data_IF_160461852269
#
_entry.id   IF_160461852269
#
_cell.length_a   1.000
_cell.length_b   1.000
_cell.length_c   1.000
_cell.angle_alpha   90.00
_cell.angle_beta   90.00
_cell.angle_gamma   90.00
#
_symmetry.space_group_name_H-M   'P 1'
#
loop_
_entity.id
_entity.type
_entity.pdbx_description
1 polymer ?
#
# COMPACT_ATOMS: atom_id res chain seq x y z
N UNK A 1 -4.97 -2.80 -15.29
CA UNK A 1 -5.86 -3.06 -14.38
C UNK A 1 -5.25 -4.01 -13.07
N UNK A 2 -4.77 -3.29 -12.22
CA UNK A 2 -3.61 -3.59 -11.35
C UNK A 2 -4.03 -3.24 -10.42
N UNK A 3 -4.64 -4.02 -9.63
CA UNK A 3 -5.32 -3.66 -8.09
C UNK A 3 -6.29 -2.29 -8.20
N UNK A 4 -6.66 -1.88 -9.71
CA UNK A 4 -7.11 -0.72 -9.46
C UNK A 4 -8.88 -1.36 -9.85
N UNK A 5 -9.60 -0.77 -9.17
CA UNK A 5 -11.52 -0.86 -9.48
C UNK A 5 -11.43 -0.64 -11.49
N UNK A 6 -11.71 -1.52 -12.11
CA UNK A 6 -11.79 -0.88 -13.34
C UNK A 6 -13.04 -0.08 -13.18
N UNK A 7 -13.44 0.89 -13.62
CA UNK A 7 -14.70 1.81 -13.13
C UNK A 7 -16.05 0.79 -14.00
N UNK A 8 -15.75 0.20 -15.13
CA UNK A 8 -16.51 -0.34 -15.71
C UNK A 8 -17.19 -1.88 -14.53
N UNK A 9 -16.48 -2.62 -13.75
CA UNK A 9 -16.21 -3.41 -12.69
C UNK A 9 -17.19 -2.85 -11.80
N UNK A 10 -16.56 -2.02 -11.43
CA UNK A 10 -17.40 -0.98 -10.27
C UNK A 10 -18.88 -1.21 -10.37
N UNK A 11 -19.46 -0.27 -11.48
CA UNK A 11 -20.52 -0.56 -11.75
C UNK A 11 -21.45 -1.89 -11.78
N UNK A 12 -20.92 -3.05 -13.02
CA UNK A 12 -21.08 -4.36 -13.37
C UNK A 12 -21.44 -5.54 -11.68
N UNK A 13 -20.03 -5.11 -11.09
CA UNK A 13 -20.45 -5.48 -9.48
C UNK A 13 -21.29 -5.12 -8.63
N UNK A 14 -21.84 -3.97 -9.00
CA UNK A 14 -23.00 -3.15 -8.18
C UNK A 14 -24.26 -3.81 -8.70
N UNK A 15 -24.14 -3.50 -10.19
CA UNK A 15 -25.40 -3.84 -10.82
C UNK A 15 -25.83 -5.51 -9.85
N UNK A 16 -27.09 -5.23 -9.58
CA UNK A 16 -27.69 -6.25 -8.77
C UNK A 16 -27.76 -6.84 -7.21
N UNK A 17 -26.58 -5.47 -6.90
CA UNK A 17 -27.04 -5.33 -5.39
C UNK A 17 -28.07 -3.82 -4.99
N UNK A 18 -28.79 -4.64 -3.98
CA UNK A 18 -30.06 -3.53 -3.31
C UNK A 18 -29.00 -2.44 -2.71
N UNK A 19 -28.52 -1.20 -3.10
CA UNK A 19 -27.87 -0.04 -2.65
C UNK A 19 -28.83 0.29 -1.38
N UNK A 20 -30.60 -0.12 -1.10
CA UNK A 20 -30.39 0.52 0.27
C UNK A 20 -29.77 -0.56 1.35
N UNK A 21 -29.05 -1.60 1.00
CA UNK A 21 -28.52 -2.33 1.95
C UNK A 21 -26.88 -1.81 2.18
N UNK A 22 -26.47 -1.35 0.82
CA UNK A 22 -25.08 -0.41 1.17
C UNK A 22 -25.05 0.72 1.62
N UNK A 23 -24.29 0.73 2.97
CA UNK A 23 -24.17 1.69 3.99
C UNK A 23 -22.85 2.46 3.51
N UNK A 24 -21.79 2.22 2.58
CA UNK A 24 -20.71 2.76 2.19
C UNK A 24 -19.83 1.77 1.27
N UNK A 25 -19.11 2.71 0.52
CA UNK A 25 -17.79 1.81 0.04
C UNK A 25 -16.62 2.85 0.36
N UNK A 26 -15.46 1.66 0.22
CA UNK A 26 -14.15 1.48 1.09
C UNK A 26 -13.24 1.44 -0.45
N UNK A 27 -12.54 2.94 -1.24
CA UNK A 27 -11.68 3.05 -1.86
C UNK A 27 -10.19 2.70 -1.48
N UNK A 28 -9.53 1.61 -1.70
CA UNK A 28 -8.18 1.58 -1.26
C UNK A 28 -7.51 2.08 -2.71
N UNK A 29 -6.22 3.09 -2.41
CA UNK A 29 -5.34 2.92 -3.22
C UNK A 29 -3.86 2.02 -3.37
N UNK A 30 -4.05 1.31 -3.67
CA UNK A 30 -2.55 0.57 -3.64
C UNK A 30 -1.21 0.95 -4.48
N UNK A 31 -0.33 0.56 -3.88
CA UNK A 31 1.15 0.74 -3.89
C UNK A 31 0.86 2.45 -3.98
N UNK A 32 -0.15 3.48 -3.05
CA UNK A 32 -0.12 4.68 -3.38
C UNK A 32 -0.83 5.10 -4.69
N UNK A 33 -0.95 4.39 -5.51
CA UNK A 33 -1.73 5.18 -6.83
C UNK A 33 -2.72 6.03 -6.65
N UNK A 34 -2.51 7.46 -7.20
CA UNK A 34 -3.71 8.47 -6.98
C UNK A 34 -4.96 7.86 -7.55
N UNK A 35 -6.03 7.82 -7.19
CA UNK A 35 -7.75 7.88 -7.66
C UNK A 35 -7.37 8.24 -9.02
N UNK A 36 -7.90 7.58 -9.93
CA UNK A 36 -7.91 8.08 -11.50
C UNK A 36 -8.70 9.11 -11.40
N UNK A 37 -8.63 9.95 -13.06
CA UNK A 37 -9.83 10.67 -12.73
C UNK A 37 -11.07 10.22 -13.35
N UNK A 38 -11.43 8.92 -14.33
CA UNK A 38 -12.44 7.96 -14.72
C UNK A 38 -12.79 7.39 -13.31
N UNK A 39 -12.48 6.65 -12.29
CA UNK A 39 -12.74 6.37 -10.94
C UNK A 39 -13.28 7.78 -10.05
N UNK A 40 -12.68 8.78 -10.52
CA UNK A 40 -13.17 9.97 -9.71
C UNK A 40 -14.79 10.00 -10.03
N UNK A 41 -14.55 10.20 -11.88
CA UNK A 41 -16.38 10.34 -12.43
C UNK A 41 -17.35 9.36 -12.18
N UNK A 42 -16.66 7.99 -12.30
CA UNK A 42 -18.10 7.27 -11.60
C UNK A 42 -18.46 7.40 -10.34
N UNK A 43 -17.55 7.73 -9.44
CA UNK A 43 -17.69 8.15 -7.95
C UNK A 43 -18.61 9.13 -7.81
N UNK A 44 -18.37 10.12 -8.35
CA UNK A 44 -19.25 11.63 -8.95
C UNK A 44 -20.50 11.11 -9.11
N UNK A 45 -20.86 10.16 -10.05
CA UNK A 45 -22.12 9.63 -10.59
C UNK A 45 -23.32 8.93 -9.53
N UNK A 46 -21.92 8.11 -8.64
CA UNK A 46 -22.53 7.21 -7.95
C UNK A 46 -22.78 8.04 -6.87
N UNK A 47 -21.90 9.01 -6.26
CA UNK A 47 -23.04 10.32 -4.90
C UNK A 47 -23.97 10.83 -5.65
N UNK A 48 -24.16 11.08 -6.77
CA UNK A 48 -25.28 12.01 -7.33
C UNK A 48 -26.76 11.10 -7.43
N UNK A 49 -26.20 9.92 -7.30
CA UNK A 49 -27.52 8.78 -7.35
C UNK A 49 -27.61 8.38 -6.31
N UNK A 50 -26.75 8.12 -5.13
CA UNK A 50 -26.96 7.89 -3.86
C UNK A 50 -26.44 8.44 -3.19
N UNK A 51 -27.05 9.78 -2.58
CA UNK A 51 -26.55 10.90 -1.69
C UNK A 51 -25.94 10.68 -0.22
N UNK A 52 -26.55 9.53 0.13
CA UNK A 52 -26.25 9.20 1.41
C UNK A 52 -25.54 7.97 1.79
N UNK A 53 -24.40 7.53 0.40
CA UNK A 53 -23.51 6.25 0.26
C UNK A 53 -22.66 7.21 1.09
N UNK A 54 -21.81 6.55 2.31
CA UNK A 54 -20.39 6.71 2.06
C UNK A 54 -19.36 6.31 1.58
N UNK A 55 -18.65 7.71 1.03
CA UNK A 55 -17.47 7.11 0.22
C UNK A 55 -16.28 7.14 0.95
N UNK A 56 -15.77 6.36 1.34
CA UNK A 56 -13.81 6.33 2.02
C UNK A 56 -12.92 5.99 1.11
N UNK A 57 -12.14 7.57 0.94
CA UNK A 57 -10.81 6.70 0.08
C UNK A 57 -9.45 6.46 1.30
N UNK A 58 -9.48 5.19 1.23
CA UNK A 58 -7.91 4.89 1.81
C UNK A 58 -6.58 5.51 1.16
N UNK A 59 -5.98 6.22 1.74
CA UNK A 59 -4.73 6.50 0.52
C UNK A 59 -3.61 6.64 1.74
N UNK A 60 -3.76 5.36 2.68
CA UNK A 60 -2.48 5.23 3.92
C UNK A 60 -0.88 4.81 2.81
N UNK A 61 -1.00 4.51 1.72
CA UNK A 61 0.27 4.37 0.87
C UNK A 61 0.53 5.48 0.20
N UNK A 62 0.13 6.72 0.12
CA UNK A 62 0.04 7.93 -0.38
C UNK A 62 0.72 9.03 0.44
N UNK A 63 1.61 10.01 -0.74
CA UNK A 63 1.71 11.34 0.30
C UNK A 63 1.11 11.50 1.31
N UNK A 64 0.91 12.19 2.80
CA UNK A 64 -0.17 12.73 3.09
C UNK A 64 -0.19 14.29 2.35
N UNK A 65 -1.58 14.23 2.25
CA UNK A 65 -1.48 15.90 1.90
C UNK A 65 -2.19 17.06 3.22
N UNK A 66 -1.61 17.75 3.49
CA UNK A 66 -1.57 18.63 4.39
C UNK A 66 -2.50 19.74 4.39
N UNK A 67 -2.64 20.30 3.23
CA UNK A 67 -3.81 20.84 2.79
C UNK A 67 -5.63 20.31 3.00
N UNK A 68 -6.57 21.13 2.88
CA UNK A 68 -7.64 20.39 2.85
C UNK A 68 -7.83 19.91 1.47
N UNK A 69 -8.76 18.25 1.26
CA UNK A 69 -8.20 17.52 0.12
C UNK A 69 -9.94 18.27 -0.44
N UNK A 70 -9.82 17.74 -1.98
CA UNK A 70 -11.18 18.28 -2.48
C UNK A 70 -12.45 17.07 -2.10
N UNK A 71 -13.20 17.22 -1.27
CA UNK A 71 -14.47 16.28 -0.97
C UNK A 71 -15.36 16.28 -1.96
N UNK A 72 -14.99 16.54 -2.84
CA UNK A 72 -16.30 16.93 -4.36
C UNK A 72 -16.53 14.65 -4.55
N UNK A 73 -15.68 14.00 -4.40
CA UNK A 73 -15.92 12.45 -4.53
C UNK A 73 -15.86 11.65 -3.39
N UNK A 74 -15.53 12.17 -2.06
CA UNK A 74 -15.07 11.05 -0.70
C UNK A 74 -16.24 12.09 0.22
N UNK A 75 -16.95 11.39 1.44
CA UNK A 75 -17.34 11.69 2.35
C UNK A 75 -15.90 11.49 3.57
N UNK A 76 -14.57 10.77 3.51
CA UNK A 76 -13.27 10.77 4.15
C UNK A 76 -12.74 10.55 3.28
N UNK A 77 -11.75 10.86 3.71
CA UNK A 77 -10.17 10.68 3.13
C UNK A 77 -9.15 9.97 4.37
N UNK A 78 -8.30 8.91 4.25
CA UNK A 78 -7.67 8.80 4.93
C UNK A 78 -5.92 8.38 4.73
N UNK A 79 -5.17 9.32 5.22
CA UNK A 79 -3.90 9.04 5.44
C UNK A 79 -2.86 8.51 6.87
N UNK A 80 -2.13 6.93 6.42
CA UNK A 80 -0.80 7.06 7.64
C UNK A 80 0.36 7.45 7.92
N UNK A 81 0.75 7.58 8.88
CA UNK A 81 2.15 8.08 9.01
C UNK A 81 3.17 7.43 10.04
N UNK A 82 2.34 5.80 10.06
CA UNK A 82 3.15 4.96 10.91
C UNK A 82 4.07 4.30 10.21
N UNK A 83 5.08 3.27 11.02
CA UNK A 83 6.18 2.53 10.18
C UNK A 83 5.98 2.25 9.09
N UNK A 84 6.78 2.11 8.06
CA UNK A 84 6.85 1.75 6.29
C UNK A 84 6.20 2.89 5.50
N UNK A 85 5.22 3.75 6.13
CA UNK A 85 4.40 4.56 5.18
C UNK A 85 5.20 5.67 4.50
N UNK A 86 4.98 6.16 3.11
CA UNK A 86 5.56 6.77 2.80
C UNK A 86 6.12 8.61 2.92
N UNK A 87 5.56 8.62 4.29
CA UNK A 87 5.93 9.73 5.41
C UNK A 87 6.03 8.84 6.65
N UNK A 88 6.86 8.51 7.42
CA UNK A 88 7.11 7.66 8.48
C UNK A 88 7.67 8.48 10.00
N UNK A 89 6.62 9.24 10.18
CA UNK A 89 6.90 9.62 11.50
C UNK A 89 6.96 8.08 13.18
N UNK A 90 7.12 7.42 12.22
CA UNK A 90 6.89 6.04 13.15
C UNK A 90 5.77 5.31 13.93
N UNK A 91 4.49 6.57 13.90
CA UNK A 91 3.10 6.86 14.39
C UNK A 91 1.92 7.35 13.56
N UNK A 92 0.79 7.41 14.18
CA UNK A 92 -0.36 7.92 14.13
C UNK A 92 -0.71 7.67 12.22
N UNK A 93 -1.68 8.89 11.89
CA UNK A 93 -2.69 8.63 10.83
C UNK A 93 -3.71 9.77 11.38
N UNK A 94 -4.28 10.23 9.94
CA UNK A 94 -5.87 11.02 10.52
C UNK A 94 -5.92 11.14 9.24
N UNK A 95 -7.20 11.36 9.16
CA UNK A 95 -8.52 11.51 8.16
C UNK A 95 -9.17 12.77 7.95
N UNK A 96 -9.07 13.53 6.67
CA UNK A 96 -10.15 14.23 6.57
C UNK A 96 -11.93 13.96 6.38
N UNK A 97 -12.78 14.59 7.05
CA UNK A 97 -13.73 13.92 7.30
C UNK A 97 -15.22 15.46 6.63
N UNK A 98 -15.96 15.40 5.26
CA UNK A 98 -16.76 16.40 5.10
C UNK A 98 -17.82 16.79 5.97
N UNK A 99 -17.66 15.91 6.83
CA UNK A 99 -19.25 15.94 8.07
C UNK A 99 -18.21 15.92 9.23
N UNK A 100 -18.60 16.38 10.54
CA UNK A 100 -18.30 16.93 11.55
C UNK A 100 -18.92 15.52 12.08
N UNK A 101 -17.79 14.66 12.41
CA UNK A 101 -18.27 12.91 13.01
C UNK A 101 -18.09 12.98 14.41
N UNK A 102 -19.29 12.87 15.29
CA UNK A 102 -18.85 12.88 16.85
C UNK A 102 -18.34 11.84 17.11
N UNK A 103 -17.51 11.21 17.60
CA UNK A 103 -16.94 10.09 17.86
C UNK A 103 -17.79 9.86 19.57
N UNK A 104 -18.35 9.22 19.75
CA UNK A 104 -18.54 8.52 21.25
C UNK A 104 -16.89 8.25 21.67
N UNK A 105 -16.48 9.07 22.28
CA UNK A 105 -15.30 8.85 23.23
C UNK A 105 -15.13 7.63 23.83
N UNK A 106 -15.84 6.48 23.74
CA UNK A 106 -15.18 4.99 23.87
C UNK A 106 -14.43 4.84 23.71
N UNK A 107 -12.98 5.28 24.48
CA UNK A 107 -12.22 5.23 23.55
C UNK A 107 -11.86 3.32 24.56
N UNK A 108 -12.15 2.13 23.41
CA UNK A 108 -11.98 0.48 23.19
C UNK A 108 -10.57 0.42 24.27
N UNK A 109 -9.54 1.53 24.40
CA UNK A 109 -8.56 1.01 25.06
C UNK A 109 -8.28 1.05 26.57
N UNK A 110 -9.66 1.49 27.13
CA UNK A 110 -9.41 1.20 28.82
C UNK A 110 -10.40 0.37 28.88
N UNK A 111 -11.25 -1.04 28.24
CA UNK A 111 -12.12 -2.26 28.56
C UNK A 111 -10.98 -3.01 28.98
N UNK A 112 -10.84 -3.38 30.55
CA UNK A 112 -10.50 -4.73 30.90
C UNK A 112 -10.28 -6.17 30.03
N UNK A 113 -11.44 -5.97 28.78
CA UNK A 113 -11.84 -7.37 27.75
C UNK A 113 -11.02 -6.77 26.84
N UNK A 114 -10.31 -5.19 26.54
CA UNK A 114 -9.47 -5.24 25.45
C UNK A 114 -8.18 -5.88 25.14
N UNK A 115 -7.72 -5.08 26.66
CA UNK A 115 -6.15 -5.51 27.05
C UNK A 115 -5.97 -6.96 26.98
N UNK A 116 -6.98 -7.75 27.86
CA UNK A 116 -6.86 -9.36 27.91
C UNK A 116 -6.97 -9.64 26.84
N UNK A 117 -7.62 -9.67 25.80
CA UNK A 117 -7.31 -9.84 24.19
C UNK A 117 -6.18 -9.66 23.46
N UNK A 118 -5.68 -8.69 23.62
CA UNK A 118 -4.30 -8.45 23.23
C UNK A 118 -3.53 -9.24 24.23
N UNK A 119 -3.26 -8.88 25.36
CA UNK A 119 -2.05 -9.97 26.18
C UNK A 119 -2.43 -11.35 25.56
N UNK A 120 -3.70 -11.91 25.55
CA UNK A 120 -3.72 -13.51 25.23
C UNK A 120 -3.29 -13.19 23.69
N UNK A 121 -3.63 -12.37 22.36
CA UNK A 121 -2.58 -12.57 20.79
C UNK A 121 -1.70 -12.23 21.23
N UNK A 122 -0.98 -11.08 21.92
CA UNK A 122 0.35 -11.17 22.45
C UNK A 122 0.91 -12.49 23.19
N UNK A 123 0.57 -13.06 23.33
CA UNK A 123 0.86 -14.48 24.14
C UNK A 123 1.01 -15.58 23.41
N UNK A 124 0.03 -15.63 22.51
CA UNK A 124 0.12 -16.26 20.99
C UNK A 124 1.22 -16.28 20.00
N UNK A 125 1.70 -14.98 19.62
CA UNK A 125 2.65 -14.46 18.92
C UNK A 125 3.99 -14.80 19.94
N UNK A 126 4.23 -14.46 20.67
CA UNK A 126 5.45 -14.74 21.62
C UNK A 126 5.55 -16.75 21.52
N UNK A 127 4.71 -17.30 21.46
CA UNK A 127 4.96 -18.57 21.52
C UNK A 127 4.68 -19.20 20.02
N UNK A 128 4.40 -18.94 19.25
CA UNK A 128 4.73 -19.22 17.45
C UNK A 128 6.35 -18.69 17.26
N UNK A 129 7.13 -19.93 16.87
CA UNK A 129 8.08 -19.65 16.28
C UNK A 129 8.62 -18.86 15.46
N UNK A 130 7.82 -18.28 14.58
CA UNK A 130 7.74 -16.95 13.48
C UNK A 130 7.63 -15.70 14.66
N UNK A 131 7.39 -15.59 15.47
CA UNK A 131 7.07 -14.64 16.48
C UNK A 131 9.11 -13.87 16.52
N UNK A 132 9.48 -13.02 15.86
CA UNK A 132 10.36 -11.54 16.22
C UNK A 132 9.66 -10.63 15.98
N UNK A 133 8.21 -10.61 15.70
CA UNK A 133 7.60 -9.89 15.75
C UNK A 133 6.97 -8.90 17.29
N UNK A 134 7.66 -7.85 17.61
CA UNK A 134 7.01 -7.40 18.59
C UNK A 134 5.71 -5.77 18.35
N UNK A 135 4.68 -6.27 18.36
CA UNK A 135 3.33 -5.93 17.77
C UNK A 135 3.69 -4.21 18.61
N UNK A 136 4.51 -3.07 18.27
CA UNK A 136 4.60 -2.08 18.87
C UNK A 136 3.32 -1.00 18.29
N UNK A 137 2.86 -1.49 16.97
CA UNK A 137 1.98 -1.33 16.62
C UNK A 137 0.42 -0.94 17.25
N UNK A 138 0.71 -1.88 18.06
CA UNK A 138 -0.64 -1.56 18.60
C UNK A 138 -0.49 -1.42 20.31
N UNK A 139 0.11 0.11 20.01
CA UNK A 139 0.05 1.36 20.94
C UNK A 139 -1.32 1.99 21.12
N UNK A 140 -1.97 1.62 22.26
CA UNK A 140 -3.21 1.61 22.57
C UNK A 140 -2.94 3.09 23.62
N UNK A 141 -1.76 3.86 23.67
CA UNK A 141 -1.36 4.49 24.63
C UNK A 141 -1.84 6.26 23.78
N UNK A 142 -3.11 6.84 24.51
CA UNK A 142 -3.23 8.15 23.97
C UNK A 142 -2.52 9.36 24.21
N UNK A 143 -1.67 9.23 22.79
CA UNK A 143 -0.51 10.30 23.10
C UNK A 143 -1.54 11.66 22.91
N UNK A 144 -2.04 12.36 23.43
CA UNK A 144 -2.62 13.83 22.88
C UNK A 144 -1.60 14.61 22.27
N UNK A 145 -1.01 14.29 20.78
CA UNK A 145 -0.54 15.20 20.18
C UNK A 145 -1.05 16.68 19.66
N UNK A 146 -0.47 17.87 20.23
CA UNK A 146 -0.84 18.76 19.34
C UNK A 146 -0.79 18.21 17.79
N UNK A 147 -2.00 18.63 17.38
CA UNK A 147 -2.22 18.55 15.73
C UNK A 147 -1.50 19.12 15.07
N UNK A 148 -0.79 20.73 15.29
CA UNK A 148 0.17 21.60 14.50
C UNK A 148 1.61 20.96 14.69
N UNK A 149 2.45 20.60 15.82
CA UNK A 149 3.28 19.98 15.97
C UNK A 149 2.91 18.53 15.55
N UNK A 150 2.51 17.47 15.09
CA UNK A 150 2.21 16.26 14.18
C UNK A 150 2.22 17.04 12.52
N UNK A 151 1.25 18.04 12.60
CA UNK A 151 1.10 18.11 10.81
C UNK A 151 3.01 19.10 10.65
N UNK A 152 3.37 19.56 11.42
CA UNK A 152 4.78 20.35 11.62
C UNK A 152 5.68 18.70 11.33
N UNK A 153 5.82 18.02 11.79
CA UNK A 153 6.47 16.74 11.82
C UNK A 153 6.58 16.07 10.57
N UNK A 154 4.90 15.42 9.55
CA UNK A 154 5.01 15.43 8.66
C UNK A 154 5.76 15.83 7.73
N UNK A 155 5.56 17.44 7.78
CA UNK A 155 6.28 18.55 6.39
C UNK A 155 7.38 18.44 6.67
N UNK A 156 8.16 18.15 7.68
CA UNK A 156 9.85 18.32 8.30
C UNK A 156 10.29 16.75 7.93
N UNK A 157 9.59 15.64 7.71
CA UNK A 157 10.03 14.40 7.62
C UNK A 157 9.64 13.91 5.85
N UNK A 158 9.14 14.36 5.31
CA UNK A 158 8.59 14.76 4.17
C UNK A 158 9.70 15.24 3.36
N UNK A 159 9.62 16.46 3.85
CA UNK A 159 11.05 17.11 2.99
C UNK A 159 12.36 16.15 3.20
N UNK A 160 12.62 15.68 4.32
CA UNK A 160 13.87 15.28 4.70
C UNK A 160 14.12 13.79 3.82
N UNK A 161 12.88 13.26 3.66
CA UNK A 161 13.10 12.09 2.59
C UNK A 161 13.02 12.22 1.07
N UNK A 162 12.02 13.10 0.46
CA UNK A 162 11.90 13.80 -0.81
C UNK A 162 13.54 13.34 -1.33
N UNK A 163 14.70 14.01 -1.13
CA UNK A 163 15.96 13.82 -2.05
C UNK A 163 16.49 12.41 -1.68
N UNK A 164 16.06 12.04 -0.72
CA UNK A 164 16.64 10.49 -0.27
C UNK A 164 16.12 9.49 -1.10
N UNK A 165 14.66 9.39 -1.01
CA UNK A 165 14.16 8.69 -2.14
C UNK A 165 14.04 9.00 -3.50
N UNK A 166 14.46 9.91 -4.04
CA UNK A 166 14.60 10.35 -5.32
C UNK A 166 15.62 9.98 -5.77
N UNK A 167 16.87 9.53 -5.04
CA UNK A 167 17.69 9.18 -4.79
C UNK A 167 17.84 7.30 -5.16
N UNK A 168 17.25 6.75 -4.13
CA UNK A 168 16.89 5.41 -4.56
C UNK A 168 16.25 5.11 -5.31
N UNK A 169 15.25 5.56 -5.94
CA UNK A 169 14.48 5.44 -7.06
C UNK A 169 14.97 5.83 -8.23
N UNK A 170 15.68 6.52 -8.58
CA UNK A 170 16.78 7.07 -9.91
C UNK A 170 17.84 5.71 -9.68
N UNK A 171 18.30 5.26 -8.68
CA UNK A 171 18.96 4.00 -9.19
C UNK A 171 18.61 2.53 -9.08
N UNK A 172 17.13 2.36 -8.61
CA UNK A 172 16.30 1.24 -9.23
C UNK A 172 16.00 1.86 -10.30
N UNK A 173 15.18 2.42 -11.39
CA UNK A 173 14.87 2.67 -12.08
C UNK A 173 16.06 2.66 -13.55
N UNK A 174 17.32 3.20 -12.78
CA UNK A 174 19.25 3.08 -13.60
C UNK A 174 19.21 1.24 -13.60
N UNK A 175 19.58 0.69 -12.77
CA UNK A 175 19.84 -0.58 -12.28
C UNK A 175 18.95 -1.63 -13.05
N UNK A 176 17.96 -1.61 -12.63
CA UNK A 176 16.78 -2.71 -13.20
C UNK A 176 16.40 -2.78 -14.78
N UNK A 177 16.12 -3.93 -15.67
CA UNK A 177 16.03 -3.76 -16.59
C UNK A 177 14.18 -2.89 -16.77
N UNK A 178 13.66 -2.08 -17.65
CA UNK A 178 12.29 -1.95 -17.49
C UNK A 178 11.55 -2.52 -17.84
N UNK A 179 11.66 -4.02 -18.13
CA UNK A 179 10.77 -5.23 -18.69
C UNK A 179 10.38 -5.71 -17.67
N UNK A 180 10.53 -5.07 -16.16
CA UNK A 180 9.83 -5.81 -14.78
C UNK A 180 9.31 -4.71 -13.56
N UNK A 181 9.67 -3.42 -14.26
CA UNK A 181 9.17 -2.14 -13.56
C UNK A 181 7.83 -2.17 -13.74
N UNK A 182 7.01 -1.76 -12.71
CA UNK A 182 5.61 -1.24 -13.08
C UNK A 182 5.65 0.00 -13.48
N UNK A 183 4.81 1.08 -13.93
CA UNK A 183 4.55 2.48 -14.14
C UNK A 183 4.60 3.61 -12.95
N UNK A 184 5.43 4.04 -13.35
CA UNK A 184 5.89 5.43 -12.40
C UNK A 184 4.56 5.30 -11.22
N UNK A 185 3.15 5.61 -11.54
CA UNK A 185 2.07 5.61 -11.12
C UNK A 185 1.95 4.90 -9.56
N UNK A 186 2.82 3.56 -10.11
CA UNK A 186 2.33 2.67 -8.99
C UNK A 186 3.91 2.27 -7.93
N UNK A 187 4.86 3.41 -8.25
CA UNK A 187 6.01 3.49 -7.78
C UNK A 187 5.80 4.60 -6.24
N UNK A 188 4.92 4.93 -5.75
CA UNK A 188 4.87 6.07 -4.85
C UNK A 188 5.32 5.82 -3.65
N UNK A 189 4.65 4.24 -3.07
CA UNK A 189 5.02 3.94 -1.68
C UNK A 189 6.93 2.97 -1.62
N UNK A 190 6.86 2.22 -2.79
CA UNK A 190 7.73 1.19 -2.98
C UNK A 190 8.09 1.26 -4.15
N UNK A 191 9.46 0.60 -4.93
CA UNK A 191 9.59 0.57 -6.00
C UNK A 191 9.10 -0.73 -6.27
N UNK A 192 8.31 -0.59 -7.04
CA UNK A 192 7.39 -2.11 -6.95
C UNK A 192 8.34 -2.69 -9.03
N UNK A 193 8.40 -3.82 -8.55
CA UNK A 193 8.74 -4.81 -9.76
C UNK A 193 8.01 -6.41 -9.71
N UNK A 194 7.97 -6.93 -11.27
CA UNK A 194 7.17 -7.80 -11.14
C UNK A 194 8.60 -8.54 -11.56
N UNK A 195 8.72 -10.35 -11.30
CA UNK A 195 9.26 -11.24 -11.45
C UNK A 195 8.91 -12.82 -11.36
N UNK A 196 9.62 -13.37 -12.22
CA UNK A 196 9.01 -14.79 -11.98
C UNK A 196 9.41 -15.82 -10.87
N UNK A 197 8.88 -16.41 -10.28
CA UNK A 197 9.53 -17.19 -9.21
C UNK A 197 9.93 -16.32 -7.78
N UNK A 198 9.65 -15.25 -7.84
CA UNK A 198 9.78 -14.66 -6.51
C UNK A 198 10.69 -14.89 -5.61
N UNK A 199 9.82 -16.09 -5.23
CA UNK A 199 9.81 -17.00 -3.69
C UNK A 199 11.67 -17.65 -3.56
N UNK A 200 12.02 -18.05 -5.14
CA UNK A 200 13.60 -18.25 -5.41
C UNK A 200 14.86 -16.89 -5.38
N UNK A 201 14.02 -15.41 -5.97
CA UNK A 201 14.34 -13.99 -5.31
C UNK A 201 14.17 -13.79 -4.17
N UNK A 202 13.15 -14.14 -2.78
CA UNK A 202 13.72 -14.22 -1.80
C UNK A 202 14.51 -14.48 -0.78
N UNK A 203 14.86 -16.16 -1.60
CA UNK A 203 15.82 -16.57 -0.68
C UNK A 203 17.42 -16.31 -1.18
N UNK A 204 17.13 -15.81 -2.34
CA UNK A 204 18.81 -15.67 -2.58
C UNK A 204 18.59 -13.66 -1.91
N UNK A 205 17.95 -13.06 -1.94
CA UNK A 205 18.19 -11.96 -1.24
C UNK A 205 18.57 -11.83 0.37
N UNK A 206 17.62 -13.22 0.98
CA UNK A 206 17.89 -13.58 2.27
C UNK A 206 19.82 -13.98 2.30
N UNK A 207 19.47 -15.22 1.85
CA UNK A 207 21.30 -15.51 1.90
C UNK A 207 22.33 -14.38 1.81
N UNK A 208 21.96 -13.12 0.94
CA UNK A 208 22.57 -12.28 1.03
C UNK A 208 22.78 -11.22 1.77
N UNK A 209 21.81 -11.13 2.87
CA UNK A 209 21.63 -10.22 4.11
C UNK A 209 20.98 -9.29 3.55
N UNK A 210 19.70 -9.22 2.40
CA UNK A 210 19.21 -8.52 1.46
C UNK A 210 17.44 -8.92 2.05
N UNK A 211 16.95 -7.41 1.97
CA UNK A 211 15.52 -7.62 2.32
C UNK A 211 14.73 -6.99 1.23
N UNK A 212 13.84 -7.76 0.53
CA UNK A 212 12.14 -7.13 0.24
C UNK A 212 10.70 -7.80 0.67
N UNK A 213 9.92 -6.87 0.11
CA UNK A 213 8.61 -7.40 0.84
C UNK A 213 7.77 -7.72 -0.53
N UNK A 214 6.66 -8.55 -0.32
CA UNK A 214 5.27 -8.83 -1.55
C UNK A 214 4.20 -8.50 -1.05
N UNK A 215 3.70 -7.26 -0.51
CA UNK A 215 2.41 -6.72 -0.54
C UNK A 215 1.42 -7.49 -1.03
N UNK A 216 0.57 -7.68 -0.76
CA UNK A 216 -0.50 -7.89 -1.58
C UNK A 216 -0.51 -9.52 -2.23
N UNK A 217 0.30 -10.44 -1.78
CA UNK A 217 0.77 -11.82 -1.90
C UNK A 217 0.21 -12.77 -1.90
N UNK A 218 -1.49 -12.36 -1.04
CA UNK A 218 -2.38 -13.61 -1.13
C UNK A 218 -3.17 -12.75 -1.66
N UNK A 219 -4.06 -13.28 -2.39
CA UNK A 219 -5.21 -13.06 -3.20
C UNK A 219 -5.94 -14.23 -3.46
N UNK A 220 -6.95 -14.18 -2.06
CA UNK A 220 -7.99 -15.51 -2.26
C UNK A 220 -8.02 -16.02 -4.11
N UNK A 221 -8.41 -16.86 -4.26
CA UNK A 221 -8.50 -17.78 -5.79
C UNK A 221 -9.94 -17.30 -5.96
N UNK A 222 -10.88 -17.15 -5.45
CA UNK A 222 -11.98 -17.11 -5.45
C UNK A 222 -12.59 -15.26 -6.29
N UNK A 223 -11.86 -14.87 -6.60
CA UNK A 223 -11.90 -13.59 -6.81
C UNK A 223 -11.92 -13.41 -8.50
N UNK A 224 -12.63 -13.29 -9.13
CA UNK A 224 -13.18 -12.92 -10.30
C UNK A 224 -12.11 -12.25 -10.96
N UNK A 225 -10.72 -11.89 -10.44
CA UNK A 225 -9.51 -11.28 -11.21
C UNK A 225 -8.36 -12.05 -11.62
N UNK A 226 -8.21 -12.81 -13.07
CA UNK A 226 -6.94 -13.12 -13.18
C UNK A 226 -5.42 -12.43 -12.94
N UNK A 227 -5.87 -11.27 -13.31
CA UNK A 227 -4.70 -10.58 -13.21
C UNK A 227 -4.28 -10.02 -11.82
N UNK A 228 -5.60 -9.72 -10.56
CA UNK A 228 -4.77 -9.75 -9.20
C UNK A 228 -3.86 -10.97 -8.98
N UNK A 229 -4.77 -12.20 -9.11
CA UNK A 229 -3.64 -13.42 -8.82
C UNK A 229 -2.19 -13.62 -9.40
N UNK A 230 -2.34 -13.07 -10.95
CA UNK A 230 -1.09 -13.04 -11.45
C UNK A 230 0.46 -12.00 -10.86
N UNK A 231 -0.59 -11.00 -10.57
CA UNK A 231 -0.07 -9.75 -9.69
C UNK A 231 0.87 -10.54 -8.71
N UNK A 232 -0.25 -10.84 -7.95
CA UNK A 232 0.26 -11.34 -6.45
C UNK A 232 1.37 -12.66 -6.46
N UNK A 233 1.51 -13.21 -7.76
CA UNK A 233 2.58 -13.89 -8.17
C UNK A 233 3.86 -13.56 -8.06
N UNK A 234 4.05 -12.44 -8.84
CA UNK A 234 5.02 -11.91 -8.84
C UNK A 234 5.88 -10.53 -8.94
N UNK A 235 4.71 -9.56 -7.70
CA UNK A 235 4.78 -8.59 -7.18
C UNK A 235 5.83 -8.86 -6.31
N UNK A 236 7.44 -7.79 -6.65
CA UNK A 236 7.90 -7.51 -5.30
C UNK A 236 8.23 -6.36 -5.22
N UNK A 237 8.26 -5.57 -3.53
CA UNK A 237 8.44 -4.01 -3.33
C UNK A 237 9.27 -4.08 -2.46
N UNK A 238 10.36 -2.88 -3.51
CA UNK A 238 11.98 -3.06 -3.29
C UNK A 238 11.63 -1.53 -2.04
N UNK A 239 12.59 -1.43 -0.97
CA UNK A 239 12.41 -0.46 -0.57
C UNK A 239 12.96 1.19 -0.64
N UNK A 240 12.59 2.04 -0.24
CA UNK A 240 13.38 3.55 -0.65
C UNK A 240 13.17 4.80 0.50
N UNK A 241 13.05 3.91 1.68
CA UNK A 241 12.40 4.22 2.85
C UNK A 241 13.84 4.91 3.91
N UNK A 242 13.74 5.77 4.83
CA UNK A 242 14.85 6.27 6.15
C UNK A 242 16.19 5.39 6.30
N UNK A 243 15.56 3.93 6.01
CA UNK A 243 16.52 2.92 6.69
C UNK A 243 16.94 1.95 5.46
N UNK A 244 16.51 2.61 4.38
CA UNK A 244 17.48 1.36 2.93
C UNK A 244 18.73 2.86 2.65
N UNK A 245 19.81 2.28 2.26
CA UNK A 245 20.85 3.17 2.05
C UNK A 245 21.05 3.16 0.17
N UNK A 246 22.21 3.42 0.16
CA UNK A 246 22.26 3.56 -1.62
C UNK A 246 23.27 2.21 -2.00
N UNK A 247 23.80 2.12 -1.28
CA UNK A 247 24.43 0.28 -0.92
C UNK A 247 23.77 -0.77 -1.03
N UNK A 248 23.23 -0.70 -0.10
CA UNK A 248 21.76 -1.52 -0.09
C UNK A 248 20.69 -1.74 -1.68
N UNK A 249 20.57 -0.35 -1.90
CA UNK A 249 19.99 -0.67 -2.84
C UNK A 249 20.39 -1.30 -4.65
N UNK A 250 21.87 -0.55 -4.72
CA UNK A 250 22.82 -1.45 -5.80
C UNK A 250 23.14 -2.52 -5.48
N UNK A 251 23.38 -3.51 -4.13
CA UNK A 251 23.38 -4.90 -3.94
C UNK A 251 22.30 -5.56 -4.18
N UNK A 252 21.28 -5.11 -4.06
CA UNK A 252 19.47 -5.72 -4.51
C UNK A 252 19.81 -6.02 -5.60
N UNK A 253 19.97 -5.02 -6.57
CA UNK A 253 19.70 -4.77 -8.05
C UNK A 253 20.68 -5.72 -8.75
N UNK A 254 21.66 -5.89 -7.96
CA UNK A 254 22.72 -7.08 -8.61
C UNK A 254 22.47 -8.32 -8.21
N UNK A 255 21.59 -8.50 -7.35
CA UNK A 255 20.57 -9.62 -6.64
C UNK A 255 19.58 -9.98 -8.11
N UNK A 256 18.75 -9.54 -7.91
CA UNK A 256 17.87 -9.13 -8.96
C UNK A 256 18.31 -9.55 -10.31
N UNK A 257 19.31 -8.75 -10.94
CA UNK A 257 20.09 -9.38 -12.41
C UNK A 257 20.34 -10.20 -12.24
N UNK A 258 20.75 -10.80 -11.20
CA UNK A 258 21.40 -12.34 -11.66
C UNK A 258 20.08 -13.60 -11.36
N UNK A 259 19.56 -13.06 -10.71
CA UNK A 259 18.04 -14.37 -11.22
C UNK A 259 17.66 -13.70 -12.22
N UNK A 260 17.08 -12.31 -12.51
CA UNK A 260 16.76 -12.61 -14.07
C UNK A 260 17.35 -13.43 -14.71
N UNK A 261 18.91 -13.52 -15.10
CA UNK A 261 19.67 -13.88 -15.88
C UNK A 261 19.42 -15.73 -16.14
N UNK A 262 18.96 -16.17 -14.92
CA UNK A 262 19.09 -17.41 -14.98
C UNK A 262 17.39 -17.96 -15.84
N UNK A 263 16.76 -16.94 -15.84
CA UNK A 263 14.88 -17.12 -16.82
C UNK A 263 15.17 -16.37 -17.99
N UNK A 264 16.21 -15.59 -18.55
CA UNK A 264 15.88 -14.38 -19.65
C UNK A 264 15.97 -15.78 -21.09
N UNK A 265 16.38 -17.02 -20.94
CA UNK A 265 16.27 -17.72 -22.10
C UNK A 265 14.93 -18.74 -21.90
N UNK A 266 14.15 -18.53 -20.58
CA UNK A 266 12.94 -19.63 -20.91
C UNK A 266 11.65 -18.31 -21.41
N UNK A 267 10.99 -19.03 -22.70
CA UNK A 267 10.01 -18.94 -22.89
C UNK A 267 8.65 -18.37 -22.01
N UNK A 268 8.71 -19.23 -20.98
CA UNK A 268 8.01 -19.24 -20.11
C UNK A 268 8.11 -17.65 -19.36
N UNK A 269 9.46 -17.54 -19.21
CA UNK A 269 9.73 -15.46 -19.04
C UNK A 269 9.21 -14.75 -19.57
N UNK A 270 9.13 -14.91 -21.00
CA UNK A 270 8.95 -14.13 -22.16
C UNK A 270 6.86 -14.21 -22.15
N UNK A 271 6.51 -15.24 -21.94
CA UNK A 271 5.08 -15.40 -21.39
C UNK A 271 4.58 -14.44 -20.17
N UNK A 272 5.30 -14.48 -19.38
CA UNK A 272 5.24 -14.25 -17.97
C UNK A 272 5.15 -12.44 -18.16
N UNK A 273 6.33 -11.87 -18.94
CA UNK A 273 6.59 -10.70 -19.20
C UNK A 273 5.50 -9.99 -20.34
N UNK A 274 4.66 -10.37 -21.38
CA UNK A 274 3.69 -10.58 -22.14
C UNK A 274 2.48 -10.10 -21.56
N UNK A 275 2.31 -11.03 -20.63
CA UNK A 275 0.91 -10.97 -19.86
C UNK A 275 1.01 -9.47 -18.80
N UNK A 276 1.73 -8.89 -18.65
CA UNK A 276 1.93 -7.49 -17.74
C UNK A 276 2.02 -6.70 -18.88
N UNK A 277 2.11 -6.47 -20.10
CA UNK A 277 2.62 -5.76 -21.18
C UNK A 277 1.68 -4.23 -21.04
N UNK A 278 0.46 -4.54 -20.64
CA UNK A 278 -0.04 -3.06 -20.49
C UNK A 278 0.11 -2.38 -18.92
N UNK A 279 0.92 -2.60 -18.12
CA UNK A 279 1.29 -2.41 -17.15
C UNK A 279 1.98 -1.68 -16.99
N UNK A 280 3.16 -1.89 -17.55
CA UNK A 280 4.88 -1.95 -17.69
C UNK A 280 4.26 -0.75 -18.69
N UNK A 281 5.83 -0.05 -17.94
CA UNK A 281 6.34 1.43 -18.85
C UNK A 281 6.32 1.19 -20.67
#
# INVERSE_FOLDING_TARGET
KYGDINPEDLFLNLEGHDFNSIHGILIIAPYGRAVTKRIKVELNKLKSQYPDLLIVLDLCLSYPELSEPDFSIADMILYSTGYSKPVDIEYGGFAYTKRSLEFENKLISNSEEFDTKIAKYISKLKNSADSGYEPDWLDTTLNRFDQKEYFAQIEQESTRLEEHKQRLFSLYKKLLPDTIKLKDEYQSWRFNILVPKKELLFESLKKAGLFASSHYSVVQPDVSSPVAKELSLGIVNLFFDKYFSEEKTISICAVINQHLSLYQSEESFILFLNKFSSVRA
#
